data_IF_346740789157
#
_entry.id   IF_346740789157
#
_cell.length_a   1.000
_cell.length_b   1.000
_cell.length_c   1.000
_cell.angle_alpha   90.00
_cell.angle_beta   90.00
_cell.angle_gamma   90.00
#
_symmetry.space_group_name_H-M   'P 1'
#
loop_
_entity.id
_entity.type
_entity.pdbx_description
1 polymer ?
#
# COMPACT_ATOMS: atom_id res chain seq x y z
N UNK A 1 16.48 -3.93 30.12
CA UNK A 1 15.43 -2.88 30.09
C UNK A 1 14.32 -3.38 30.03
N UNK A 2 13.22 -2.87 30.67
CA UNK A 2 12.21 -3.44 29.89
C UNK A 2 11.15 -2.27 29.47
N UNK A 3 10.06 -3.26 28.28
CA UNK A 3 9.38 -2.64 27.34
C UNK A 3 8.33 -1.95 27.26
N UNK A 4 8.94 -0.52 27.15
CA UNK A 4 7.45 0.95 27.69
C UNK A 4 6.24 0.36 26.79
N UNK A 5 6.30 -1.14 25.85
CA UNK A 5 4.87 -0.84 25.40
C UNK A 5 4.01 -2.25 26.20
N UNK A 6 4.52 -3.12 26.37
CA UNK A 6 3.99 -4.42 27.14
C UNK A 6 4.50 -5.15 28.17
N UNK A 7 5.81 -4.13 28.96
CA UNK A 7 6.00 -4.30 30.11
C UNK A 7 7.00 -5.61 30.72
N UNK A 8 7.55 -6.41 28.69
CA UNK A 8 8.36 -7.76 29.15
C UNK A 8 9.51 -7.28 29.00
N UNK A 9 10.95 -7.91 30.08
CA UNK A 9 11.93 -7.76 30.11
C UNK A 9 12.88 -7.53 28.64
N UNK A 10 13.59 -7.37 28.49
CA UNK A 10 14.65 -7.12 26.97
C UNK A 10 16.08 -6.74 27.08
N UNK A 11 16.72 -7.22 26.07
CA UNK A 11 18.27 -7.30 26.16
C UNK A 11 18.55 -6.07 25.38
N UNK A 12 19.77 -5.38 26.44
CA UNK A 12 19.90 -3.98 26.15
C UNK A 12 20.40 -3.76 25.05
N UNK A 13 21.01 -4.21 24.04
CA UNK A 13 21.30 -3.93 22.77
C UNK A 13 20.23 -4.06 21.50
N UNK A 14 19.18 -4.35 22.14
CA UNK A 14 17.69 -4.37 21.10
C UNK A 14 16.96 -3.35 20.63
N UNK A 15 17.05 -3.56 19.18
CA UNK A 15 16.20 -1.78 18.98
C UNK A 15 14.88 -2.55 18.60
N UNK A 16 14.32 -3.86 18.72
CA UNK A 16 13.15 -4.13 18.98
C UNK A 16 12.46 -4.89 19.71
N UNK A 17 11.69 -5.06 20.41
CA UNK A 17 10.62 -6.05 21.37
C UNK A 17 10.49 -7.24 20.69
N UNK A 18 11.19 -8.25 20.74
CA UNK A 18 10.61 -9.15 20.66
C UNK A 18 9.48 -9.98 20.77
N UNK A 19 8.92 -9.50 21.70
CA UNK A 19 7.48 -10.23 22.37
C UNK A 19 6.00 -9.35 21.61
N UNK A 20 6.04 -7.76 21.50
CA UNK A 20 5.51 -7.07 20.57
C UNK A 20 5.69 -6.72 19.17
N UNK A 21 7.38 -6.63 19.00
CA UNK A 21 7.52 -5.82 17.72
C UNK A 21 7.63 -4.64 17.51
N UNK A 22 7.09 -3.76 18.84
CA UNK A 22 7.24 -2.33 18.72
C UNK A 22 8.87 -2.02 18.83
N UNK A 23 9.17 -1.08 18.25
CA UNK A 23 10.90 -0.38 18.06
C UNK A 23 11.04 0.33 19.30
N UNK A 24 11.90 0.02 19.72
CA UNK A 24 12.01 1.29 21.45
C UNK A 24 13.23 2.08 21.52
N UNK A 25 14.02 2.23 20.73
CA UNK A 25 15.09 3.49 20.42
C UNK A 25 15.35 4.64 21.16
N UNK A 26 16.78 4.85 21.03
CA UNK A 26 18.01 4.84 20.73
C UNK A 26 19.18 4.80 20.72
N UNK A 27 20.45 4.43 19.85
CA UNK A 27 21.94 4.45 20.24
C UNK A 27 22.32 6.30 20.44
N UNK A 28 23.03 6.77 21.07
CA UNK A 28 23.70 7.75 20.59
C UNK A 28 24.59 8.46 19.90
N UNK A 29 24.17 8.89 18.43
CA UNK A 29 25.19 9.66 17.92
C UNK A 29 26.38 10.58 18.70
N UNK A 30 27.41 10.93 18.61
CA UNK A 30 28.19 11.23 19.14
C UNK A 30 27.76 12.88 18.80
N UNK A 31 28.65 13.80 19.13
CA UNK A 31 28.23 15.61 19.15
C UNK A 31 29.58 16.28 18.07
N UNK A 32 30.40 15.82 17.61
CA UNK A 32 31.26 16.09 16.59
C UNK A 32 31.39 16.40 15.24
N UNK A 33 30.46 16.31 14.12
CA UNK A 33 30.47 16.39 12.94
C UNK A 33 29.59 17.42 12.54
N UNK A 34 28.83 18.62 13.29
CA UNK A 34 28.47 19.70 12.74
C UNK A 34 28.94 20.70 12.76
N UNK A 35 30.35 21.17 12.67
CA UNK A 35 30.93 21.96 12.71
C UNK A 35 31.53 22.41 11.63
N UNK A 36 31.04 23.05 10.25
CA UNK A 36 32.18 23.81 8.90
C UNK A 36 30.87 24.20 8.13
N UNK A 37 31.00 25.07 7.14
CA UNK A 37 30.14 25.81 6.11
C UNK A 37 28.67 26.26 6.69
N UNK A 38 28.95 27.28 6.68
CA UNK A 38 29.13 28.71 6.07
C UNK A 38 28.24 29.37 5.60
N UNK A 39 28.19 30.52 6.11
CA UNK A 39 27.47 31.60 6.29
C UNK A 39 26.24 32.26 5.03
N UNK A 40 25.32 32.75 5.09
CA UNK A 40 24.29 34.08 4.61
C UNK A 40 23.74 33.81 3.07
N UNK A 41 22.55 34.24 3.61
CA UNK A 41 21.30 35.04 2.79
C UNK A 41 19.93 35.01 3.70
N UNK A 42 20.32 36.26 4.00
CA UNK A 42 19.04 36.73 5.07
C UNK A 42 17.80 37.02 3.92
N UNK A 43 16.68 35.92 4.43
CA UNK A 43 15.35 35.82 3.88
C UNK A 43 14.62 36.75 4.35
N UNK A 44 14.04 37.91 3.73
CA UNK A 44 12.94 38.64 4.37
C UNK A 44 11.93 38.72 5.57
N UNK A 45 12.50 39.23 6.93
CA UNK A 45 12.04 39.02 8.09
C UNK A 45 10.99 38.99 8.55
N UNK A 46 9.97 39.23 7.17
CA UNK A 46 8.33 39.22 7.64
C UNK A 46 8.03 37.48 6.43
N UNK A 47 8.06 37.28 5.50
CA UNK A 47 8.07 36.17 5.07
C UNK A 47 7.34 34.93 5.95
N UNK A 48 8.30 34.67 6.74
CA UNK A 48 8.57 33.73 7.62
C UNK A 48 7.63 33.61 8.63
N UNK A 49 7.17 34.81 9.32
CA UNK A 49 6.03 34.94 10.26
C UNK A 49 4.82 34.91 9.56
N UNK A 50 4.66 35.28 8.00
CA UNK A 50 2.94 34.70 7.04
C UNK A 50 3.08 33.43 6.93
N UNK A 51 4.32 32.36 6.68
CA UNK A 51 4.08 30.68 6.35
C UNK A 51 4.02 30.44 7.61
N UNK A 52 4.63 30.69 8.76
CA UNK A 52 4.61 29.94 10.26
C UNK A 52 2.92 30.52 10.76
N UNK A 53 2.62 31.23 10.63
CA UNK A 53 0.94 31.72 10.57
C UNK A 53 0.12 31.02 9.97
N UNK A 54 0.31 31.26 8.49
CA UNK A 54 -0.11 30.06 7.58
C UNK A 54 -0.36 28.34 7.74
N UNK A 55 0.79 27.62 8.19
CA UNK A 55 1.08 26.46 9.04
C UNK A 55 0.35 26.38 10.26
N UNK A 56 0.99 27.26 11.12
CA UNK A 56 -0.30 27.31 12.62
C UNK A 56 -2.03 26.92 12.20
N UNK A 57 -2.31 27.79 11.34
CA UNK A 57 -3.25 28.15 11.08
C UNK A 57 -4.24 26.62 10.49
N UNK A 58 -3.31 26.03 9.17
CA UNK A 58 -3.84 24.80 8.54
C UNK A 58 -3.63 24.00 9.38
N UNK A 59 -2.38 23.76 10.51
CA UNK A 59 -2.93 23.26 11.63
C UNK A 59 -3.62 23.14 12.62
N UNK A 60 -4.37 23.86 13.06
CA UNK A 60 -5.36 24.41 14.04
C UNK A 60 -6.76 23.80 13.26
N UNK A 61 -6.78 24.38 11.86
CA UNK A 61 -7.75 23.79 10.99
C UNK A 61 -8.39 22.05 10.96
N UNK A 62 -6.72 21.38 10.75
CA UNK A 62 -6.86 20.17 10.89
C UNK A 62 -7.04 19.76 12.01
N UNK A 63 -6.87 20.13 13.13
CA UNK A 63 -6.81 19.58 14.26
C UNK A 63 -8.22 19.79 14.85
N UNK A 64 -9.17 20.91 14.74
CA UNK A 64 -10.54 21.04 14.44
C UNK A 64 -11.57 19.89 13.65
N UNK A 65 -10.91 19.75 12.56
CA UNK A 65 -11.63 18.86 11.14
C UNK A 65 -11.50 17.13 12.22
N UNK A 66 -10.61 17.09 12.96
CA UNK A 66 -10.17 15.75 13.63
C UNK A 66 -10.69 15.37 14.65
N UNK A 67 -11.09 16.84 15.57
CA UNK A 67 -12.11 16.83 16.53
C UNK A 67 -13.69 16.94 16.57
N UNK A 68 -14.01 17.56 15.77
CA UNK A 68 -15.25 17.40 14.52
C UNK A 68 -15.89 15.94 14.19
N UNK A 69 -14.68 15.19 13.68
CA UNK A 69 -14.74 13.60 13.27
C UNK A 69 -15.03 12.61 14.40
N UNK A 70 -14.29 13.18 15.86
CA UNK A 70 -14.10 12.43 16.80
C UNK A 70 -15.56 12.82 17.67
N UNK A 71 -16.49 13.78 17.61
CA UNK A 71 -17.45 13.95 18.11
C UNK A 71 -19.02 13.59 17.55
N UNK A 72 -18.67 13.56 15.70
CA UNK A 72 -19.46 12.97 14.97
C UNK A 72 -19.47 11.39 15.83
N UNK A 73 -18.33 10.65 16.02
CA UNK A 73 -18.26 9.71 16.08
C UNK A 73 -18.60 8.95 17.45
N UNK A 74 -18.80 10.21 18.25
CA UNK A 74 -19.19 10.15 19.92
C UNK A 74 -20.51 10.03 19.68
N UNK A 75 -21.08 10.72 19.05
CA UNK A 75 -23.14 11.30 18.61
C UNK A 75 -23.30 9.85 17.91
N UNK A 76 -22.79 9.13 17.27
CA UNK A 76 -23.22 8.31 16.57
C UNK A 76 -23.22 6.82 17.14
N UNK A 77 -22.15 6.58 18.20
CA UNK A 77 -22.31 5.74 19.06
C UNK A 77 -23.05 5.63 19.96
N UNK A 78 -23.83 6.81 20.97
CA UNK A 78 -24.67 6.98 21.52
C UNK A 78 -25.93 7.27 20.99
N UNK A 79 -26.17 7.13 19.82
CA UNK A 79 -27.32 6.98 18.65
C UNK A 79 -28.20 5.45 18.56
N UNK A 80 -26.75 5.17 18.77
CA UNK A 80 -26.82 3.17 18.49
C UNK A 80 -26.93 2.53 19.50
N UNK A 81 -27.13 3.26 20.89
CA UNK A 81 -27.52 2.71 22.11
C UNK A 81 -29.04 3.11 22.95
N UNK A 82 -29.18 4.11 21.98
CA UNK A 82 -30.85 4.58 22.23
C UNK A 82 -31.56 3.84 20.90
N UNK A 83 -31.37 2.76 20.22
CA UNK A 83 -31.98 2.25 19.33
C UNK A 83 -32.20 0.69 19.44
N UNK A 84 -32.26 0.23 20.99
CA UNK A 84 -32.47 -1.11 21.70
C UNK A 84 -34.07 -1.60 21.92
N UNK A 85 -34.99 -0.21 22.03
CA UNK A 85 -36.33 -0.87 22.39
C UNK A 85 -37.24 -0.31 21.63
N UNK A 86 -38.24 -1.05 21.59
CA UNK A 86 -39.60 -1.26 20.87
C UNK A 86 -39.42 -1.79 19.15
N UNK A 87 -39.85 -3.37 19.16
CA UNK A 87 -41.03 -3.84 18.44
C UNK A 87 -41.66 -3.48 17.52
N UNK A 88 -41.71 -4.64 16.09
CA UNK A 88 -42.64 -4.55 15.60
C UNK A 88 -43.06 -3.82 14.41
N UNK A 89 -42.62 -4.06 13.31
CA UNK A 89 -43.18 -3.56 12.16
C UNK A 89 -42.62 -4.15 10.24
N UNK A 90 -42.75 -4.90 9.89
CA UNK A 90 -42.34 -5.64 8.89
C UNK A 90 -41.66 -4.75 8.11
N UNK A 91 -40.08 -4.73 8.12
CA UNK A 91 -39.39 -4.07 6.84
C UNK A 91 -38.01 -4.76 6.88
N UNK A 92 -37.74 -5.66 5.84
CA UNK A 92 -36.18 -6.36 5.93
C UNK A 92 -35.00 -5.09 5.99
N UNK A 93 -34.34 -4.96 6.84
CA UNK A 93 -33.31 -4.07 6.31
C UNK A 93 -32.08 -4.46 6.25
N UNK A 94 -31.51 -3.71 5.33
CA UNK A 94 -30.09 -4.07 4.94
C UNK A 94 -29.14 -3.60 5.47
N UNK A 95 -28.09 -4.62 6.41
CA UNK A 95 -27.37 -4.32 7.84
C UNK A 95 -26.64 -3.22 7.28
N UNK A 96 -26.24 -2.42 8.97
CA UNK A 96 -25.24 -1.94 9.00
C UNK A 96 -23.61 -2.07 8.15
N UNK A 97 -23.43 -3.35 8.56
CA UNK A 97 -22.43 -3.99 7.64
C UNK A 97 -22.15 -3.86 6.35
N UNK A 98 -23.35 -3.71 5.50
CA UNK A 98 -23.76 -3.41 4.25
C UNK A 98 -23.83 -2.30 3.92
N UNK A 99 -24.11 -1.22 4.56
CA UNK A 99 -23.95 0.03 4.54
C UNK A 99 -22.40 0.54 4.56
N UNK A 100 -22.00 0.46 5.41
CA UNK A 100 -19.78 0.35 5.50
C UNK A 100 -19.67 0.01 4.52
N UNK A 101 -19.90 -1.30 4.05
CA UNK A 101 -19.06 -1.85 2.64
C UNK A 101 -19.56 -0.82 1.60
N UNK A 102 -21.23 -0.84 1.68
CA UNK A 102 -20.95 0.56 0.75
C UNK A 102 -19.78 1.84 0.23
N UNK A 103 -20.20 2.45 1.66
CA UNK A 103 -19.22 3.47 1.86
C UNK A 103 -17.54 3.60 1.89
N UNK A 104 -16.80 2.28 2.07
CA UNK A 104 -15.73 1.79 1.70
C UNK A 104 -16.14 1.45 -0.19
N UNK A 105 -16.69 0.87 -0.65
CA UNK A 105 -16.39 0.43 -1.75
C UNK A 105 -16.94 1.89 -2.81
N UNK A 106 -17.58 2.93 -2.31
CA UNK A 106 -17.62 4.17 -2.92
C UNK A 106 -16.58 5.18 -3.03
N UNK A 107 -15.92 4.92 -1.77
CA UNK A 107 -14.41 5.66 -1.69
C UNK A 107 -13.27 4.80 -2.74
N UNK A 108 -13.33 3.81 -2.61
CA UNK A 108 -12.38 2.74 -3.36
C UNK A 108 -12.70 2.92 -5.11
N UNK A 109 -13.92 3.26 -5.43
CA UNK A 109 -14.39 3.72 -6.74
C UNK A 109 -13.60 5.07 -7.20
N UNK A 110 -12.94 5.41 -6.45
CA UNK A 110 -12.98 7.42 -6.74
C UNK A 110 -11.27 7.01 -6.42
N UNK A 111 -10.73 6.07 -6.08
CA UNK A 111 -9.04 6.41 -5.82
C UNK A 111 -8.74 6.57 -7.62
N UNK A 112 -8.25 7.60 -7.90
CA UNK A 112 -7.63 7.75 -9.28
C UNK A 112 -6.33 7.07 -9.07
N UNK A 113 -6.06 5.71 -10.30
CA UNK A 113 -4.64 5.52 -10.52
C UNK A 113 -4.20 6.62 -11.52
N UNK A 114 -4.83 7.46 -12.16
CA UNK A 114 -4.22 8.68 -13.17
C UNK A 114 -4.30 9.74 -11.79
N UNK A 115 -3.61 10.75 -11.44
CA UNK A 115 -3.22 12.01 -11.18
C UNK A 115 -3.63 12.84 -12.12
N UNK A 116 -4.53 13.87 -11.83
CA UNK A 116 -4.82 14.74 -12.75
C UNK A 116 -3.38 15.74 -12.82
N UNK A 117 -3.39 16.63 -14.23
CA UNK A 117 -2.58 17.56 -13.96
C UNK A 117 -2.29 18.44 -13.07
N UNK A 118 -3.40 19.38 -12.61
CA UNK A 118 -3.31 19.82 -11.45
C UNK A 118 -2.53 18.95 -10.10
N UNK A 119 -2.50 17.76 -10.01
CA UNK A 119 -2.15 17.13 -8.56
C UNK A 119 -0.67 17.09 -8.93
N UNK A 120 0.05 16.62 -10.14
CA UNK A 120 1.26 16.88 -11.00
C UNK A 120 1.97 18.55 -10.02
N UNK A 121 1.06 19.32 -10.61
CA UNK A 121 1.69 20.66 -10.40
C UNK A 121 2.16 20.97 -9.28
N UNK A 122 1.25 20.57 -8.31
CA UNK A 122 0.81 20.83 -6.93
C UNK A 122 1.78 19.96 -5.87
N UNK A 123 2.30 18.80 -6.17
CA UNK A 123 3.08 17.89 -6.00
C UNK A 123 4.24 17.99 -5.25
N UNK A 124 4.20 17.95 -4.18
CA UNK A 124 6.17 17.70 -3.20
C UNK A 124 6.76 16.73 -3.37
N UNK A 125 7.59 16.85 -3.08
CA UNK A 125 8.60 16.00 -3.06
C UNK A 125 9.41 15.61 -2.23
N UNK A 126 9.58 14.23 -1.70
CA UNK A 126 10.27 13.35 -0.57
C UNK A 126 12.04 13.84 -0.77
N UNK A 127 12.58 13.40 -0.19
CA UNK A 127 14.35 14.05 -0.10
C UNK A 127 14.79 12.64 -1.08
N UNK A 128 14.15 11.71 -1.77
CA UNK A 128 14.26 10.61 -2.50
C UNK A 128 13.96 11.32 -3.80
N UNK A 129 13.33 12.28 -4.58
CA UNK A 129 12.34 13.23 -5.11
C UNK A 129 11.16 12.27 -6.04
N UNK A 130 10.43 11.48 -4.46
CA UNK A 130 9.42 10.89 -5.04
C UNK A 130 8.23 12.07 -4.89
N UNK A 131 7.31 12.36 -5.80
CA UNK A 131 6.60 13.09 -5.75
C UNK A 131 4.91 12.74 -5.49
N UNK A 132 4.20 12.99 -4.28
CA UNK A 132 3.19 12.99 -3.76
C UNK A 132 2.06 14.22 -3.98
N UNK A 133 0.78 13.92 -3.98
CA UNK A 133 -0.01 14.61 -4.02
C UNK A 133 0.03 15.70 -2.53
N UNK A 134 -0.54 16.68 -2.71
CA UNK A 134 -0.97 17.35 -1.65
C UNK A 134 -1.53 16.79 -0.27
N UNK A 135 -2.45 16.09 -0.24
CA UNK A 135 -2.65 15.01 0.73
C UNK A 135 -1.72 13.75 1.18
N UNK A 136 -0.48 13.75 0.45
CA UNK A 136 0.45 12.43 0.59
C UNK A 136 -0.10 11.25 1.17
N UNK A 137 -1.63 11.13 0.04
CA UNK A 137 -2.11 10.00 0.38
C UNK A 137 -2.45 9.20 -1.54
N UNK A 138 -1.31 9.83 -2.33
CA UNK A 138 -0.51 9.41 -3.42
C UNK A 138 0.43 9.47 -3.77
N UNK A 139 1.13 8.55 -4.17
CA UNK A 139 2.53 8.54 -4.83
C UNK A 139 2.26 9.00 -6.05
N UNK A 140 2.89 9.88 -6.43
CA UNK A 140 2.50 10.34 -8.05
C UNK A 140 3.67 9.28 -9.10
N UNK A 141 5.02 9.63 -8.41
CA UNK A 141 5.97 9.41 -9.03
C UNK A 141 6.89 8.69 -7.89
N UNK A 142 7.72 7.86 -8.38
CA UNK A 142 8.66 7.60 -7.80
C UNK A 142 9.94 7.75 -7.31
N UNK A 143 10.62 7.07 -6.56
CA UNK A 143 12.18 8.09 -6.23
C UNK A 143 13.37 7.37 -7.41
N UNK A 144 14.01 8.85 -7.35
CA UNK A 144 15.05 9.01 -8.26
C UNK A 144 16.06 7.44 -8.52
N UNK A 145 16.85 7.19 -10.10
CA UNK A 145 16.57 6.31 -10.19
C UNK A 145 18.59 5.18 -9.43
N UNK A 146 19.01 6.83 -8.51
CA UNK A 146 19.88 6.39 -7.26
C UNK A 146 19.51 5.26 -6.22
N UNK A 147 18.55 4.81 -5.86
CA UNK A 147 18.03 4.23 -4.92
C UNK A 147 17.76 2.65 -5.15
N UNK A 148 18.02 1.87 -4.63
CA UNK A 148 17.97 0.75 -4.76
C UNK A 148 16.62 0.04 -3.72
N UNK A 149 16.46 0.74 -3.02
CA UNK A 149 15.07 0.56 -2.00
C UNK A 149 14.43 1.78 -1.57
N UNK A 150 12.94 1.63 -1.61
CA UNK A 150 12.04 2.50 -1.37
C UNK A 150 11.14 2.43 -0.20
N UNK A 151 10.76 2.75 -0.10
CA UNK A 151 9.53 2.90 1.88
C UNK A 151 8.89 4.38 1.34
N UNK A 152 7.57 3.51 0.95
CA UNK A 152 6.16 4.33 0.27
C UNK A 152 5.84 4.79 1.44
N UNK A 153 5.38 5.97 1.83
CA UNK A 153 5.37 6.94 3.44
C UNK A 153 3.84 6.08 3.79
N UNK A 154 3.73 5.82 4.72
CA UNK A 154 2.32 6.03 5.61
C UNK A 154 1.41 7.03 5.48
N UNK A 155 -0.11 6.40 5.02
CA UNK A 155 -1.08 7.41 4.88
C UNK A 155 -1.34 6.82 3.26
N UNK A 156 -0.62 6.73 2.41
CA UNK A 156 -0.66 6.35 1.16
C UNK A 156 -1.49 4.97 0.63
N UNK A 157 -2.41 5.57 0.21
CA UNK A 157 -3.95 4.57 -0.50
C UNK A 157 -3.47 4.30 -2.18
N UNK A 158 -2.87 4.84 -2.75
CA UNK A 158 -2.91 4.62 -4.40
C UNK A 158 -1.38 4.98 -4.24
N UNK A 159 -0.93 4.19 -5.54
CA UNK A 159 0.38 4.30 -6.05
C UNK A 159 -0.39 4.90 -7.73
N UNK A 160 0.03 6.05 -8.49
CA UNK A 160 -0.56 5.96 -9.48
C UNK A 160 0.55 5.32 -10.82
N UNK A 161 -0.44 5.40 -11.86
CA UNK A 161 -0.03 4.72 -13.22
C UNK A 161 1.77 5.43 -13.43
N UNK A 162 2.58 4.84 -13.45
CA UNK A 162 3.76 4.52 -13.98
C UNK A 162 4.56 5.37 -13.03
N UNK A 163 4.29 5.32 -12.02
CA UNK A 163 4.95 5.69 -10.50
C UNK A 163 6.48 5.60 -10.94
N UNK A 164 7.10 4.08 -10.94
CA UNK A 164 8.77 3.72 -10.88
C UNK A 164 8.38 3.06 -12.82
N UNK A 165 7.86 3.27 -13.44
CA UNK A 165 7.76 3.01 -14.81
C UNK A 165 9.49 3.57 -15.54
N UNK A 166 9.91 1.80 -15.62
CA UNK A 166 11.49 1.88 -16.27
C UNK A 166 12.41 2.32 -15.28
N UNK A 167 12.31 2.23 -14.03
CA UNK A 167 13.08 2.70 -12.90
C UNK A 167 13.99 1.45 -12.85
N UNK A 168 15.74 1.69 -13.52
CA UNK A 168 16.58 1.23 -13.67
C UNK A 168 17.40 0.52 -12.63
N UNK A 169 16.91 1.00 -10.89
CA UNK A 169 17.44 0.71 -9.81
C UNK A 169 17.25 -0.01 -8.84
N UNK A 170 15.90 0.60 -8.92
CA UNK A 170 14.70 -0.19 -7.76
C UNK A 170 15.24 -1.80 -7.82
N UNK A 171 15.17 -2.46 -6.33
CA UNK A 171 15.49 -3.60 -5.78
C UNK A 171 14.16 -4.15 -5.11
N UNK A 172 14.13 -3.09 -4.40
CA UNK A 172 12.77 -3.61 -2.98
C UNK A 172 11.84 -1.79 -3.23
N UNK A 173 10.77 -2.62 -2.78
CA UNK A 173 9.57 -2.28 -2.44
C UNK A 173 8.79 -2.10 -1.13
N UNK A 174 8.94 -1.55 -0.01
CA UNK A 174 8.21 -1.36 0.55
C UNK A 174 6.51 -0.80 0.96
N UNK A 175 5.47 -1.40 1.23
CA UNK A 175 4.12 -0.81 1.11
C UNK A 175 3.91 -0.28 2.18
N UNK A 176 2.97 0.31 2.90
CA UNK A 176 2.21 1.60 3.89
C UNK A 176 0.89 0.34 4.09
N UNK A 177 0.68 -0.09 5.33
CA UNK A 177 -0.40 -0.80 5.13
C UNK A 177 -2.37 -0.06 4.92
N UNK A 178 -2.27 0.85 4.43
CA UNK A 178 -3.25 1.64 4.17
C UNK A 178 -3.12 1.51 2.60
N UNK A 179 -2.02 1.34 1.73
CA UNK A 179 -2.01 0.78 0.68
C UNK A 179 -3.23 -0.13 -0.09
N UNK A 180 -4.03 0.64 -1.46
CA UNK A 180 -4.92 -0.05 -1.39
C UNK A 180 -4.91 -0.30 -3.04
N UNK A 181 -4.66 0.39 -3.63
CA UNK A 181 -4.54 0.14 -5.65
C UNK A 181 -2.79 0.51 -5.53
N UNK A 182 -2.62 -0.33 -6.97
CA UNK A 182 -1.31 -0.49 -7.30
C UNK A 182 -1.68 0.32 -8.82
N UNK A 183 -0.90 1.70 -9.33
CA UNK A 183 -1.69 1.75 -10.85
C UNK A 183 -0.52 1.53 -12.11
N UNK A 184 -1.79 1.44 -12.92
CA UNK A 184 -1.46 0.86 -14.24
C UNK A 184 0.32 1.19 -14.71
N UNK A 185 0.55 -0.25 -14.97
CA UNK A 185 2.63 0.08 -15.20
C UNK A 185 3.31 0.66 -13.93
N UNK A 186 2.93 0.86 -12.81
CA UNK A 186 3.40 1.43 -11.71
C UNK A 186 4.92 0.69 -11.44
N UNK A 187 4.90 -0.24 -11.97
CA UNK A 187 6.57 -0.54 -11.60
C UNK A 187 7.16 -1.47 -12.94
N UNK A 188 6.76 -0.93 -14.10
CA UNK A 188 6.71 -1.73 -15.15
C UNK A 188 8.01 -1.88 -15.56
N UNK A 189 8.91 -2.59 -16.11
CA UNK A 189 10.22 -2.44 -16.88
C UNK A 189 11.51 -2.07 -15.32
N UNK A 190 10.46 -2.19 -14.28
CA UNK A 190 11.85 -2.18 -13.49
C UNK A 190 12.54 -3.83 -12.68
N UNK A 191 13.22 -3.96 -14.16
CA UNK A 191 13.97 -5.25 -14.13
C UNK A 191 14.85 -5.89 -13.31
N UNK A 192 15.03 -4.87 -12.26
CA UNK A 192 16.27 -5.45 -11.05
C UNK A 192 15.03 -5.16 -9.78
N UNK A 193 14.03 -4.95 -9.84
CA UNK A 193 12.79 -5.48 -8.86
C UNK A 193 13.31 -6.53 -8.42
N UNK A 194 13.30 -7.26 -7.52
CA UNK A 194 13.39 -8.56 -6.77
C UNK A 194 12.32 -8.43 -5.62
N UNK A 195 12.54 -7.61 -4.69
CA UNK A 195 11.16 -7.83 -3.34
C UNK A 195 10.12 -6.93 -3.26
N UNK A 196 8.94 -7.70 -3.41
CA UNK A 196 7.76 -6.69 -3.27
C UNK A 196 6.96 -6.83 -2.09
N UNK A 197 6.95 -6.06 -1.19
CA UNK A 197 5.80 -7.02 0.59
C UNK A 197 4.57 -6.32 0.08
N UNK A 198 4.11 -6.98 -0.74
CA UNK A 198 2.24 -6.91 -0.66
C UNK A 198 1.50 -7.46 1.49
N UNK A 199 0.69 -6.65 1.44
CA UNK A 199 -0.02 -6.65 2.88
C UNK A 199 -1.65 -6.95 2.04
N UNK A 200 -2.28 -7.67 3.35
CA UNK A 200 -3.88 -7.85 2.95
C UNK A 200 -4.93 -6.72 3.00
N UNK A 201 -4.60 -5.32 2.87
CA UNK A 201 -4.68 -4.33 2.23
C UNK A 201 -4.92 -3.97 0.92
N UNK A 202 -3.73 -5.01 0.27
CA UNK A 202 -4.16 -4.29 -0.79
C UNK A 202 -5.39 -4.92 -2.09
N UNK A 203 -6.18 -4.21 -2.63
CA UNK A 203 -7.67 -4.81 -3.57
C UNK A 203 -7.01 -4.81 -4.86
N UNK A 204 -6.48 -4.13 -5.78
CA UNK A 204 -5.50 -3.99 -7.00
C UNK A 204 -4.83 -3.85 -7.02
N UNK A 205 -4.02 -4.40 -8.28
CA UNK A 205 -2.88 -4.45 -9.12
C UNK A 205 -3.77 -4.17 -10.49
N UNK A 206 -3.43 -3.46 -11.08
CA UNK A 206 -3.81 -2.96 -12.43
C UNK A 206 -2.67 -3.25 -13.17
N UNK A 207 -3.37 -2.99 -14.83
CA UNK A 207 -2.20 -3.62 -16.15
C UNK A 207 -0.89 -3.15 -15.63
N UNK A 208 -0.23 -4.25 -16.15
CA UNK A 208 0.78 -4.22 -16.10
C UNK A 208 1.79 -3.54 -15.14
N UNK A 209 0.88 -3.41 -14.18
CA UNK A 209 1.50 -3.15 -12.71
C UNK A 209 3.67 -3.50 -12.47
N UNK A 210 3.57 -5.09 -13.18
CA UNK A 210 4.85 -5.41 -12.77
C UNK A 210 5.49 -6.14 -13.81
N UNK A 211 4.88 -5.53 -15.49
CA UNK A 211 5.17 -5.75 -16.82
C UNK A 211 6.66 -5.74 -16.46
N UNK A 212 7.67 -7.01 -17.32
CA UNK A 212 9.06 -6.86 -17.09
C UNK A 212 9.66 -6.76 -15.93
N UNK A 213 9.52 -7.15 -14.77
CA UNK A 213 10.31 -7.60 -14.01
C UNK A 213 10.94 -8.34 -14.00
N UNK A 214 12.16 -8.53 -14.29
CA UNK A 214 12.96 -9.64 -14.95
C UNK A 214 13.72 -10.44 -13.73
N UNK A 215 13.67 -9.48 -12.53
CA UNK A 215 14.29 -10.40 -11.42
C UNK A 215 13.28 -11.14 -10.19
N UNK A 216 11.94 -10.24 -10.53
CA UNK A 216 11.01 -11.00 -9.57
C UNK A 216 10.82 -12.01 -9.28
N UNK A 217 10.96 -12.34 -8.22
CA UNK A 217 11.33 -13.93 -8.00
C UNK A 217 10.43 -14.44 -6.95
N UNK A 218 9.38 -14.15 -6.37
CA UNK A 218 8.50 -14.36 -5.54
C UNK A 218 7.54 -13.13 -5.24
N UNK A 219 6.67 -13.50 -5.52
CA UNK A 219 5.08 -12.93 -4.62
C UNK A 219 4.49 -13.26 -3.93
N UNK A 220 3.65 -12.58 -2.77
CA UNK A 220 2.53 -13.21 -2.00
C UNK A 220 1.68 -12.45 -1.97
N UNK A 221 0.43 -13.14 -2.55
CA UNK A 221 -1.18 -12.63 -2.74
C UNK A 221 -1.66 -13.10 -1.35
N UNK A 222 -2.66 -11.87 -0.57
CA UNK A 222 -3.12 -12.70 0.43
C UNK A 222 -4.74 -12.50 0.13
N UNK A 223 -5.17 -12.80 0.74
CA UNK A 223 -6.78 -13.10 0.85
C UNK A 223 -7.57 -11.33 1.33
N UNK A 224 -8.25 -10.57 0.22
CA UNK A 224 -8.68 -9.45 0.51
C UNK A 224 -8.50 -8.66 -1.28
N UNK A 225 -7.42 -9.11 -1.62
CA UNK A 225 -6.98 -8.90 -2.80
C UNK A 225 -8.24 -9.71 -4.28
N UNK A 226 -8.74 -8.81 -5.18
CA UNK A 226 -9.86 -8.23 -5.33
C UNK A 226 -9.45 -8.71 -7.23
N UNK A 227 -8.56 -7.87 -8.29
CA UNK A 227 -8.40 -8.05 -9.07
C UNK A 227 -6.90 -7.47 -9.52
N UNK A 228 -6.32 -8.39 -10.37
CA UNK A 228 -5.36 -8.25 -11.20
C UNK A 228 -5.68 -7.75 -12.53
N UNK A 229 -4.94 -6.98 -13.40
CA UNK A 229 -5.29 -6.19 -14.63
C UNK A 229 -4.93 -7.70 -15.14
N UNK A 230 -4.90 -7.18 -16.76
CA UNK A 230 -4.22 -7.52 -17.89
C UNK A 230 -2.37 -7.45 -17.80
N UNK A 231 -1.73 -8.15 -18.33
CA UNK A 231 0.00 -7.61 -18.27
C UNK A 231 0.36 -7.96 -17.20
N UNK A 232 -0.29 -8.00 -16.07
CA UNK A 232 0.46 -7.27 -14.78
C UNK A 232 1.44 -7.83 -14.15
N UNK A 233 1.85 -9.22 -14.74
CA UNK A 233 3.23 -9.98 -14.64
C UNK A 233 3.73 -10.38 -15.51
N UNK A 234 3.43 -9.69 -16.70
CA UNK A 234 4.04 -10.37 -18.20
C UNK A 234 5.55 -9.86 -18.19
N UNK A 235 5.68 -11.34 -18.54
CA UNK A 235 7.44 -11.41 -18.77
C UNK A 235 8.09 -11.30 -17.34
N UNK A 236 7.63 -11.72 -16.26
CA UNK A 236 8.30 -11.74 -15.20
C UNK A 236 9.07 -13.31 -14.70
N UNK A 237 9.90 -13.00 -15.51
CA UNK A 237 10.62 -14.21 -15.61
C UNK A 237 11.30 -14.83 -14.59
N UNK A 238 11.99 -14.44 -13.87
CA UNK A 238 11.99 -15.20 -12.24
C UNK A 238 11.14 -15.78 -11.30
N UNK A 239 9.52 -14.96 -12.11
CA UNK A 239 8.76 -15.86 -10.60
C UNK A 239 8.75 -17.21 -11.06
N UNK A 240 8.77 -17.85 -10.10
CA UNK A 240 8.89 -19.68 -9.87
C UNK A 240 7.35 -20.23 -9.52
N UNK A 241 6.90 -19.94 -8.66
CA UNK A 241 5.53 -20.53 -7.93
C UNK A 241 4.54 -18.88 -7.41
N UNK A 242 3.33 -19.42 -7.34
CA UNK A 242 2.51 -18.13 -7.45
C UNK A 242 1.13 -18.77 -6.60
N UNK A 243 0.67 -18.01 -5.34
CA UNK A 243 -1.26 -18.92 -4.80
C UNK A 243 -1.82 -17.58 -4.99
N UNK A 244 -2.40 -17.92 -5.95
CA UNK A 244 -3.65 -17.04 -6.24
C UNK A 244 -4.98 -17.11 -5.10
N UNK A 245 -5.61 -16.15 -4.51
CA UNK A 245 -6.56 -16.21 -3.28
C UNK A 245 -7.71 -16.21 -3.55
N UNK A 246 -8.80 -16.44 -2.47
CA UNK A 246 -9.89 -17.17 -2.93
C UNK A 246 -10.72 -15.98 -3.22
N UNK A 247 -10.43 -15.28 -2.98
CA UNK A 247 -11.41 -13.61 -2.88
C UNK A 247 -10.98 -13.00 -4.50
N UNK A 248 -10.13 -13.53 -5.04
CA UNK A 248 -9.70 -12.59 -6.47
C UNK A 248 -10.71 -12.94 -7.26
N UNK A 249 -11.52 -12.12 -7.77
CA UNK A 249 -13.26 -12.22 -8.31
C UNK A 249 -12.38 -12.29 -9.70
N UNK A 250 -11.13 -11.33 -10.43
CA UNK A 250 -11.11 -10.77 -11.85
C UNK A 250 -9.64 -10.67 -11.60
N UNK A 251 -8.95 -11.47 -13.04
CA UNK A 251 -7.91 -11.61 -13.23
C UNK A 251 -7.45 -11.37 -14.98
N UNK A 252 -7.06 -10.68 -15.31
CA UNK A 252 -6.79 -10.25 -16.74
C UNK A 252 -5.89 -10.90 -17.40
N UNK A 253 -5.95 -10.88 -18.84
CA UNK A 253 -6.00 -11.62 -20.02
C UNK A 253 -3.99 -11.82 -19.58
N UNK A 254 -3.60 -12.52 -19.86
CA UNK A 254 -2.00 -12.77 -20.25
C UNK A 254 -1.03 -12.30 -18.79
N UNK A 255 -1.30 -12.03 -17.91
CA UNK A 255 -1.02 -11.74 -16.70
C UNK A 255 0.29 -12.50 -16.38
N UNK A 256 0.57 -14.11 -16.40
CA UNK A 256 1.61 -14.92 -16.28
C UNK A 256 2.35 -14.93 -17.78
N UNK A 257 2.05 -14.06 -18.61
CA UNK A 257 2.61 -14.69 -20.36
C UNK A 257 3.75 -14.42 -20.16
N UNK A 258 4.75 -15.33 -20.87
CA UNK A 258 6.42 -14.45 -20.55
C UNK A 258 6.91 -15.19 -19.27
N UNK A 259 6.43 -15.67 -18.07
CA UNK A 259 6.90 -16.05 -17.21
C UNK A 259 7.32 -17.70 -17.08
N UNK A 260 8.80 -17.61 -17.83
CA UNK A 260 9.50 -18.98 -18.04
C UNK A 260 9.90 -19.87 -17.24
N UNK A 261 10.09 -18.74 -15.53
CA UNK A 261 10.42 -19.92 -14.66
C UNK A 261 9.28 -21.02 -14.41
N UNK A 262 8.21 -20.04 -14.46
CA UNK A 262 7.20 -20.53 -13.35
C UNK A 262 6.40 -21.84 -13.81
N UNK A 263 6.47 -22.75 -12.61
CA UNK A 263 6.42 -24.23 -12.95
C UNK A 263 5.12 -24.60 -12.02
N UNK A 264 4.45 -23.57 -11.53
CA UNK A 264 3.73 -23.50 -10.89
C UNK A 264 2.35 -22.76 -10.21
N UNK A 265 1.22 -22.54 -10.81
CA UNK A 265 0.06 -21.75 -9.77
C UNK A 265 -0.86 -22.78 -9.02
N UNK A 266 -1.44 -22.15 -7.40
CA UNK A 266 -1.29 -22.87 -6.72
C UNK A 266 -3.25 -22.10 -6.75
N UNK A 267 -3.95 -22.66 -7.04
CA UNK A 267 -5.48 -21.99 -6.68
C UNK A 267 -6.46 -22.43 -5.83
N UNK A 268 -7.22 -22.09 -5.21
CA UNK A 268 -8.66 -22.26 -4.08
C UNK A 268 -9.04 -23.77 -5.25
N UNK A 269 -9.15 -24.90 -4.55
CA UNK A 269 -9.62 -26.22 -5.09
C UNK A 269 -11.30 -25.95 -5.47
N UNK A 270 -12.17 -24.69 -5.04
CA UNK A 270 -13.14 -25.03 -5.31
C UNK A 270 -13.41 -23.84 -6.84
N UNK A 271 -12.10 -23.75 -7.07
CA UNK A 271 -11.87 -21.98 -8.19
C UNK A 271 -11.10 -22.87 -9.01
N UNK A 272 -10.89 -24.04 -9.58
CA UNK A 272 -9.65 -24.58 -10.63
C UNK A 272 -9.93 -24.18 -11.83
N UNK A 273 -11.27 -24.61 -12.25
CA UNK A 273 -11.63 -24.36 -13.74
C UNK A 273 -11.56 -22.88 -14.12
N UNK A 274 -12.26 -21.95 -13.13
CA UNK A 274 -12.03 -20.68 -13.55
C UNK A 274 -10.88 -20.07 -13.77
N UNK A 275 -9.87 -20.21 -13.11
CA UNK A 275 -8.25 -20.23 -13.03
C UNK A 275 -8.20 -20.69 -14.25
N UNK A 276 -8.06 -21.92 -15.16
CA UNK A 276 -7.86 -22.32 -16.40
C UNK A 276 -8.39 -21.96 -17.36
N UNK A 277 -9.43 -21.82 -17.07
CA UNK A 277 -10.02 -20.72 -18.51
C UNK A 277 -9.54 -19.43 -18.63
N UNK A 278 -9.31 -18.50 -17.41
CA UNK A 278 -8.87 -17.33 -17.44
C UNK A 278 -6.97 -16.78 -17.84
N UNK A 279 -6.34 -18.18 -16.97
CA UNK A 279 -5.00 -17.88 -17.36
C UNK A 279 -4.49 -18.72 -18.49
N UNK A 280 -5.78 -19.49 -19.39
CA UNK A 280 -5.08 -20.49 -20.43
C UNK A 280 -3.72 -20.54 -20.57
N UNK A 281 -3.54 -21.37 -19.58
CA UNK A 281 -2.52 -22.11 -18.97
C UNK A 281 -2.82 -23.76 -18.76
N UNK A 282 -1.53 -24.37 -18.98
CA UNK A 282 -1.87 -25.43 -19.58
C UNK A 282 -2.03 -26.48 -17.64
N UNK A 283 -2.97 -27.40 -17.45
CA UNK A 283 -3.38 -28.23 -16.21
C UNK A 283 -2.32 -28.52 -15.56
N UNK A 284 -1.16 -28.85 -15.98
CA UNK A 284 0.12 -28.94 -15.55
C UNK A 284 0.72 -27.78 -14.33
N UNK A 285 0.10 -26.87 -15.14
CA UNK A 285 0.73 -25.52 -14.16
C UNK A 285 0.14 -24.74 -13.27
N UNK A 286 -1.05 -25.19 -13.52
CA UNK A 286 -2.35 -24.71 -12.79
C UNK A 286 -2.94 -25.99 -11.79
N UNK A 287 -2.26 -26.06 -10.32
CA UNK A 287 -3.01 -27.04 -9.83
C UNK A 287 -4.06 -26.26 -8.35
N UNK A 288 -4.54 -26.91 -7.47
CA UNK A 288 -5.33 -27.31 -6.42
C UNK A 288 -4.37 -26.77 -5.62
N UNK A 289 -4.51 -25.84 -4.53
CA UNK A 289 -3.94 -25.65 -3.49
C UNK A 289 -3.51 -27.05 -2.25
N UNK A 290 -2.62 -27.34 -2.18
CA UNK A 290 -2.22 -28.60 -1.09
C UNK A 290 -2.93 -28.64 0.21
N UNK A 291 -3.60 -29.37 0.93
CA UNK A 291 -4.21 -29.43 1.80
C UNK A 291 -3.69 -30.12 2.85
N UNK A 292 -3.01 -29.88 3.75
CA UNK A 292 -2.18 -30.59 5.54
C UNK A 292 -2.21 -32.34 4.98
N UNK A 293 -2.79 -32.67 4.27
CA UNK A 293 -2.80 -34.27 3.90
C UNK A 293 -2.58 -34.47 2.49
N UNK A 294 -2.16 -33.62 1.59
CA UNK A 294 -1.63 -33.80 -0.05
C UNK A 294 -0.03 -34.06 0.12
N UNK A 295 0.82 -34.07 1.01
CA UNK A 295 1.99 -34.26 1.61
C UNK A 295 2.61 -35.40 2.61
#
# INVERSE_FOLDING_TARGET
MYCKYCGEKIDEDSIFCSHCGKRICAPKASVEEIALLGESEELPKNLDKDIATIIQRMEQEFRREQVANEEALEQIEEKNDISKEEKKGECFPVTNEQKKNKRIEEVLSHIPSKASEDEFITAWQDKKNASYNIGSNVLLKGSSEEYVEYKVLKGVVCICDSAFYKNSSIQSVSFPKSLITIGSFAFGDCEKLKEVFLHKGIKTIKEGAFWGCLSLNDILFYEGLESIGDDAFYNCKSLKKITLPKSLKEIGERVFEGCTSLKTIFVPKDRVEFFREKLKMGSEIVKPKPTFWDW
#
